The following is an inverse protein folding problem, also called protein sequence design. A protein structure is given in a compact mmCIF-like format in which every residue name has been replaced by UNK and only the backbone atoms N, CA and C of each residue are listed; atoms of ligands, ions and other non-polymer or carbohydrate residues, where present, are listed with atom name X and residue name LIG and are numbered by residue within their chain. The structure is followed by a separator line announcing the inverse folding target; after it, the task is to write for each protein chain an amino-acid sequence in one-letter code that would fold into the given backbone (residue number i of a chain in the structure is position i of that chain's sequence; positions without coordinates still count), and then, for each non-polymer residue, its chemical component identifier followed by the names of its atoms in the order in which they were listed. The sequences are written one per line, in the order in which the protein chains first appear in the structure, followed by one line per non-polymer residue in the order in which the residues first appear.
data_IF_491080034842
#
_entry.id   IF_491080034842
#
_cell.length_a   1.000
_cell.length_b   1.000
_cell.length_c   1.000
_cell.angle_alpha   90.00
_cell.angle_beta   90.00
_cell.angle_gamma   90.00
#
_symmetry.space_group_name_H-M   'P 1'
#
loop_
_entity.id
_entity.type
_entity.pdbx_description
1 polymer ?
#
# COMPACT_ATOMS: atom_id res chain seq x y z
N UNK A 1 -24.40 11.34 -71.63
CA UNK A 1 -24.46 9.62 -71.23
C UNK A 1 -23.41 9.45 -69.93
N UNK A 2 -24.39 9.63 -68.56
CA UNK A 2 -23.26 9.48 -67.48
C UNK A 2 -23.80 8.05 -67.46
N UNK A 3 -23.35 7.16 -67.25
CA UNK A 3 -22.90 5.91 -66.85
C UNK A 3 -23.34 5.57 -65.10
N UNK A 4 -24.11 5.69 -64.19
CA UNK A 4 -23.96 5.54 -63.00
C UNK A 4 -23.66 3.76 -62.46
N UNK A 5 -22.60 3.31 -62.19
CA UNK A 5 -22.49 1.68 -61.29
C UNK A 5 -23.01 1.85 -59.97
N UNK A 6 -23.90 0.94 -59.93
CA UNK A 6 -24.49 0.85 -58.33
C UNK A 6 -23.73 -0.47 -58.09
N UNK A 7 -22.76 -0.31 -57.30
CA UNK A 7 -22.28 -1.34 -56.40
C UNK A 7 -23.08 -2.30 -55.83
N UNK A 8 -23.90 -3.77 -56.38
CA UNK A 8 -24.24 -4.08 -55.11
C UNK A 8 -23.16 -4.48 -54.32
N UNK A 9 -23.04 -4.53 -53.13
CA UNK A 9 -22.13 -4.92 -52.20
C UNK A 9 -22.72 -6.40 -52.08
N UNK A 10 -21.87 -7.84 -51.94
CA UNK A 10 -22.08 -9.02 -52.46
C UNK A 10 -22.23 -9.82 -51.12
N UNK A 11 -23.36 -10.15 -51.05
CA UNK A 11 -24.52 -10.75 -49.63
C UNK A 11 -23.02 -11.45 -48.25
N UNK A 12 -22.26 -12.12 -49.43
CA UNK A 12 -21.11 -13.17 -48.63
C UNK A 12 -20.36 -12.19 -47.84
N UNK A 13 -20.23 -10.67 -47.99
CA UNK A 13 -19.29 -10.03 -46.70
C UNK A 13 -20.16 -9.46 -46.02
N UNK A 14 -21.59 -9.76 -45.94
CA UNK A 14 -22.40 -9.09 -44.42
C UNK A 14 -22.39 -10.46 -43.93
N UNK A 15 -22.64 -11.82 -44.66
CA UNK A 15 -22.24 -13.53 -43.82
C UNK A 15 -21.42 -13.33 -42.69
N UNK A 16 -19.93 -12.72 -43.76
CA UNK A 16 -18.92 -12.94 -42.79
C UNK A 16 -18.86 -12.02 -41.49
N UNK A 17 -19.54 -10.70 -41.80
CA UNK A 17 -18.70 -9.43 -40.82
C UNK A 17 -19.89 -10.01 -39.90
N UNK A 18 -21.36 -11.06 -40.00
CA UNK A 18 -21.96 -11.09 -39.03
C UNK A 18 -21.75 -11.79 -38.16
N UNK A 19 -20.44 -13.15 -38.69
CA UNK A 19 -20.15 -14.38 -37.96
C UNK A 19 -18.74 -13.99 -37.07
N UNK A 20 -18.07 -12.93 -37.39
CA UNK A 20 -17.14 -12.24 -37.13
C UNK A 20 -17.28 -11.28 -35.43
N UNK A 21 -18.52 -11.09 -36.14
CA UNK A 21 -19.35 -9.96 -34.51
C UNK A 21 -19.67 -10.97 -33.62
N UNK A 22 -20.29 -12.19 -33.82
CA UNK A 22 -21.04 -13.08 -32.84
C UNK A 22 -19.56 -14.07 -32.56
N UNK A 23 -19.15 -14.24 -32.98
CA UNK A 23 -17.67 -14.87 -32.76
C UNK A 23 -16.92 -14.01 -31.30
N UNK A 24 -16.39 -12.57 -31.80
CA UNK A 24 -16.39 -11.93 -30.69
C UNK A 24 -17.09 -11.52 -29.87
N UNK A 25 -18.33 -11.59 -29.51
CA UNK A 25 -19.42 -11.48 -28.60
C UNK A 25 -19.10 -12.40 -27.64
N UNK A 26 -18.91 -13.83 -28.43
CA UNK A 26 -18.74 -15.28 -27.73
C UNK A 26 -17.25 -15.27 -26.44
N UNK A 27 -16.66 -14.48 -27.54
CA UNK A 27 -15.19 -14.19 -26.89
C UNK A 27 -15.25 -13.45 -25.94
N UNK A 28 -15.50 -12.37 -25.73
CA UNK A 28 -15.90 -11.16 -25.24
C UNK A 28 -16.79 -12.03 -23.71
N UNK A 29 -18.12 -12.70 -23.75
CA UNK A 29 -18.52 -13.26 -22.91
C UNK A 29 -18.02 -14.58 -21.90
N UNK A 30 -16.59 -15.30 -22.54
CA UNK A 30 -16.04 -16.25 -22.01
C UNK A 30 -14.88 -15.45 -21.03
N UNK A 31 -14.51 -14.25 -21.51
CA UNK A 31 -13.04 -13.68 -20.90
C UNK A 31 -14.14 -12.92 -20.00
N UNK A 32 -15.14 -13.01 -19.10
CA UNK A 32 -15.78 -11.84 -18.19
C UNK A 32 -16.08 -12.89 -17.18
N UNK A 33 -15.72 -14.51 -17.19
CA UNK A 33 -15.56 -15.45 -16.42
C UNK A 33 -14.37 -15.70 -15.39
N UNK A 34 -13.59 -15.22 -16.42
CA UNK A 34 -11.62 -15.06 -15.34
C UNK A 34 -11.59 -13.91 -14.51
N UNK A 35 -12.46 -13.89 -13.59
CA UNK A 35 -11.87 -12.56 -13.11
C UNK A 35 -10.97 -14.00 -12.14
N UNK A 36 -9.71 -13.38 -11.89
CA UNK A 36 -8.49 -13.74 -10.92
C UNK A 36 -9.43 -13.81 -9.42
N UNK A 37 -9.83 -14.69 -8.36
CA UNK A 37 -10.31 -14.51 -7.31
C UNK A 37 -9.26 -14.54 -6.34
N UNK A 38 -8.33 -13.39 -6.59
CA UNK A 38 -7.44 -12.91 -6.14
C UNK A 38 -7.86 -11.76 -5.28
N UNK A 39 -8.81 -11.54 -4.67
CA UNK A 39 -9.36 -10.08 -3.78
C UNK A 39 -8.18 -10.27 -2.88
N UNK A 40 -7.09 -9.49 -2.88
CA UNK A 40 -5.85 -9.39 -1.88
C UNK A 40 -6.36 -8.06 -1.14
N UNK A 41 -7.15 -9.25 0.13
CA UNK A 41 -7.07 -8.32 1.37
C UNK A 41 -6.68 -7.58 1.76
N UNK A 42 -6.98 -5.54 1.41
CA UNK A 42 -6.81 -4.32 1.72
C UNK A 42 -6.64 -4.78 3.05
N UNK A 43 -5.27 -5.10 3.69
CA UNK A 43 -5.72 -4.24 5.21
C UNK A 43 -5.28 -3.25 5.40
N UNK A 44 -6.38 -2.11 5.39
CA UNK A 44 -6.74 -1.04 6.12
C UNK A 44 -5.81 -1.06 7.47
N UNK A 45 -5.41 -0.40 7.91
CA UNK A 45 -5.18 -0.21 9.56
C UNK A 45 -6.49 0.27 10.29
N UNK A 46 -7.21 0.12 9.55
CA UNK A 46 -9.30 0.04 10.01
C UNK A 46 -9.49 -1.65 11.05
N UNK A 47 -8.24 -2.28 11.01
CA UNK A 47 -8.85 -3.70 11.56
C UNK A 47 -8.79 -3.06 13.44
N UNK A 48 -9.93 -2.69 13.85
CA UNK A 48 -10.00 -3.02 15.52
C UNK A 48 -10.18 -3.96 16.11
N UNK A 49 -9.10 -4.26 16.16
CA UNK A 49 -9.00 -6.06 17.50
C UNK A 49 -9.34 -5.02 18.87
N UNK A 50 -10.17 -5.57 19.22
CA UNK A 50 -10.36 -5.53 20.97
C UNK A 50 -9.34 -5.91 21.53
N UNK A 51 -9.55 -4.72 22.22
CA UNK A 51 -7.82 -4.83 23.47
C UNK A 51 -8.08 -5.71 24.55
N UNK A 52 -7.95 -7.35 24.15
CA UNK A 52 -7.41 -8.18 25.52
C UNK A 52 -6.60 -8.14 25.63
N UNK A 53 -5.33 -7.64 24.57
CA UNK A 53 -4.06 -8.11 24.55
C UNK A 53 -3.71 -6.84 25.24
N UNK A 54 -2.42 -7.79 26.27
CA UNK A 54 -1.56 -6.77 26.78
C UNK A 54 -0.14 -5.95 26.23
N UNK A 55 -0.22 -6.11 24.72
CA UNK A 55 0.81 -6.04 23.54
C UNK A 55 0.09 -5.74 22.13
N UNK A 56 0.57 -4.62 21.79
CA UNK A 56 -0.01 -4.98 20.31
C UNK A 56 -0.06 -5.60 19.68
N UNK A 57 -0.92 -5.74 18.83
CA UNK A 57 -1.35 -7.12 17.42
C UNK A 57 -0.33 -6.76 16.33
N UNK A 58 -0.04 -8.14 16.20
CA UNK A 58 1.11 -8.12 14.67
C UNK A 58 0.27 -8.90 13.88
N UNK A 59 -0.05 -8.51 12.41
CA UNK A 59 -0.65 -9.20 11.61
C UNK A 59 0.24 -10.24 10.12
N UNK A 60 1.51 -9.40 10.12
CA UNK A 60 2.49 -9.78 8.98
C UNK A 60 3.91 -9.28 9.74
N UNK A 61 4.77 -9.96 9.08
CA UNK A 61 6.00 -10.13 9.33
C UNK A 61 7.04 -9.57 7.71
N UNK A 62 7.84 -8.76 7.57
CA UNK A 62 8.55 -9.01 6.16
C UNK A 62 9.47 -10.42 6.65
N UNK A 63 9.70 -11.18 5.27
CA UNK A 63 10.33 -11.43 5.17
C UNK A 63 11.97 -11.65 4.64
N UNK A 64 11.95 -10.47 3.71
CA UNK A 64 13.62 -10.22 3.43
C UNK A 64 13.19 -8.68 4.41
N UNK A 65 14.47 -8.23 4.96
CA UNK A 65 14.63 -6.64 5.29
C UNK A 65 14.12 -5.38 4.15
N UNK A 66 13.09 -4.83 4.70
CA UNK A 66 12.45 -4.08 3.39
C UNK A 66 13.69 -2.49 2.93
N UNK A 67 13.31 -1.89 2.28
CA UNK A 67 14.09 -1.07 2.03
C UNK A 67 13.48 0.31 1.94
N UNK A 68 13.89 1.13 2.64
CA UNK A 68 12.38 2.53 2.62
C UNK A 68 13.19 3.50 2.11
N UNK A 69 11.90 4.13 1.52
CA UNK A 69 12.34 5.32 0.33
C UNK A 69 11.26 6.31 0.73
N UNK A 70 12.24 7.70 0.73
CA UNK A 70 11.62 8.84 0.76
C UNK A 70 11.52 9.28 -0.73
N UNK A 71 9.38 9.25 -1.20
CA UNK A 71 9.87 10.04 -2.54
C UNK A 71 9.71 11.62 -2.58
N UNK A 72 10.46 12.06 -3.54
CA UNK A 72 11.00 13.11 -3.46
C UNK A 72 9.79 14.40 -3.58
N UNK A 73 8.68 14.16 -2.93
CA UNK A 73 7.53 15.40 -2.67
C UNK A 73 6.97 14.44 -1.19
N UNK A 74 7.63 13.58 -0.53
CA UNK A 74 7.42 13.68 0.61
C UNK A 74 7.71 14.75 2.07
N UNK A 75 6.65 14.66 2.67
CA UNK A 75 7.16 16.19 3.93
C UNK A 75 8.17 16.11 4.29
N UNK A 76 9.12 14.28 4.58
CA UNK A 76 9.86 14.20 5.27
C UNK A 76 11.01 14.77 4.94
N UNK A 77 12.35 15.24 6.26
CA UNK A 77 13.82 15.60 6.23
C UNK A 77 14.06 14.60 6.48
N UNK A 78 15.35 14.34 6.01
CA UNK A 78 16.68 13.11 6.13
C UNK A 78 16.69 13.12 7.40
N UNK A 79 16.88 14.30 8.51
CA UNK A 79 16.92 14.07 10.10
C UNK A 79 15.59 13.07 10.49
N UNK A 80 14.56 13.40 9.99
CA UNK A 80 13.59 12.57 10.54
C UNK A 80 13.06 11.04 10.44
N UNK A 81 13.34 11.07 9.18
CA UNK A 81 13.62 9.26 8.70
C UNK A 81 14.45 8.60 9.13
N UNK A 82 15.95 9.36 9.29
CA UNK A 82 16.80 8.55 9.90
C UNK A 82 16.88 8.37 11.51
N UNK A 83 15.63 9.48 12.35
CA UNK A 83 15.17 9.12 13.40
C UNK A 83 13.89 8.11 13.69
N UNK A 84 13.57 7.71 12.79
CA UNK A 84 12.25 6.89 12.90
C UNK A 84 12.85 5.68 13.08
N UNK A 85 13.78 5.42 11.70
CA UNK A 85 14.46 4.37 11.67
C UNK A 85 15.51 3.40 12.59
N UNK A 86 16.23 4.33 13.22
CA UNK A 86 16.61 4.38 14.29
C UNK A 86 16.03 3.75 15.10
N UNK A 87 14.64 4.60 15.65
CA UNK A 87 14.10 3.95 16.95
C UNK A 87 13.70 2.78 16.67
N UNK A 88 13.39 2.12 15.45
CA UNK A 88 12.67 0.66 15.26
C UNK A 88 14.04 0.17 15.23
N UNK A 89 15.18 0.71 14.69
CA UNK A 89 16.01 -0.26 14.51
C UNK A 89 16.73 -0.75 16.19
N UNK A 90 16.51 0.28 17.05
CA UNK A 90 17.18 0.10 19.02
C UNK A 90 16.05 -0.98 18.99
N UNK A 91 14.46 -1.72 18.74
CA UNK A 91 13.81 -2.10 19.08
C UNK A 91 14.19 -3.83 18.22
N UNK A 92 15.24 -4.00 17.16
CA UNK A 92 15.88 -4.62 16.91
C UNK A 92 15.12 -5.48 15.44
N UNK A 93 14.61 -4.34 14.97
CA UNK A 93 13.85 -4.20 13.49
C UNK A 93 15.33 -3.83 12.52
N UNK A 94 15.01 -3.98 11.37
CA UNK A 94 16.21 -3.42 10.35
C UNK A 94 15.56 -3.27 9.08
N UNK A 95 16.03 -2.40 8.41
CA UNK A 95 16.03 -1.80 7.10
C UNK A 95 17.28 -1.97 6.12
N UNK A 96 17.01 -2.41 4.90
CA UNK A 96 18.21 -2.40 4.15
C UNK A 96 18.68 -1.44 4.38
N UNK A 97 18.28 -0.25 3.59
CA UNK A 97 18.64 1.15 3.49
C UNK A 97 17.75 1.93 3.35
N UNK A 98 18.22 3.32 3.54
CA UNK A 98 16.81 3.94 3.46
C UNK A 98 17.16 5.16 2.63
N UNK A 99 16.88 5.54 1.47
CA UNK A 99 17.03 6.41 -0.05
C UNK A 99 16.04 7.20 0.49
N UNK A 100 16.94 8.61 -0.02
CA UNK A 100 15.93 9.93 0.98
C UNK A 100 15.86 10.59 -0.64
N UNK A 101 14.84 11.03 -1.17
CA UNK A 101 14.64 11.59 -2.05
C UNK A 101 14.93 10.90 -3.39
N UNK A 102 15.46 9.62 -3.54
CA UNK A 102 16.20 9.14 -4.43
C UNK A 102 15.88 7.69 -4.81
N UNK A 103 15.07 7.73 -5.73
CA UNK A 103 14.31 6.49 -6.50
C UNK A 103 14.95 6.16 -7.59
N UNK A 104 16.18 5.36 -7.74
CA UNK A 104 16.88 4.79 -9.33
C UNK A 104 15.38 3.88 -10.13
N UNK A 105 15.27 2.85 -8.73
CA UNK A 105 13.99 1.95 -9.97
C UNK A 105 12.76 2.55 -9.87
N UNK A 106 12.27 4.14 -9.93
CA UNK A 106 10.69 4.68 -10.35
C UNK A 106 9.87 3.85 -9.06
N UNK A 107 10.74 3.40 -7.95
CA UNK A 107 9.60 2.23 -6.65
C UNK A 107 8.40 3.66 -6.78
N UNK A 108 8.71 4.92 -6.28
CA UNK A 108 8.02 5.82 -5.94
C UNK A 108 6.83 5.81 -6.84
N UNK A 109 6.54 5.46 -8.16
CA UNK A 109 5.52 5.01 -9.11
C UNK A 109 4.67 3.85 -9.37
N UNK A 110 5.28 2.58 -8.52
CA UNK A 110 4.73 1.70 -8.57
C UNK A 110 3.79 1.55 -7.26
N UNK A 111 2.38 0.92 -7.77
CA UNK A 111 1.03 0.71 -6.97
C UNK A 111 1.50 -0.87 -5.41
N UNK A 112 2.28 -1.37 -5.73
CA UNK A 112 2.38 -2.28 -5.17
C UNK A 112 4.40 -2.56 -5.02
N UNK A 113 5.01 -2.08 -4.39
CA UNK A 113 6.13 -1.91 -4.49
C UNK A 113 6.89 -2.98 -3.79
N UNK A 114 7.04 -4.43 -3.92
CA UNK A 114 7.33 -5.19 -3.34
C UNK A 114 9.09 -4.89 -2.95
N UNK A 115 8.94 -5.66 -1.85
CA UNK A 115 10.66 -5.14 -0.34
C UNK A 115 10.63 -3.77 -0.15
N UNK A 116 9.40 -2.89 -0.63
CA UNK A 116 10.00 -1.92 -0.11
C UNK A 116 9.06 -0.75 0.67
N UNK A 117 9.29 -0.22 1.69
CA UNK A 117 8.61 1.33 2.69
C UNK A 117 8.47 2.20 1.46
N UNK A 118 7.56 2.13 1.19
CA UNK A 118 7.25 4.16 0.40
C UNK A 118 6.80 5.23 1.10
N UNK A 119 7.81 6.37 1.36
CA UNK A 119 6.90 7.29 2.12
C UNK A 119 6.78 9.11 1.06
N UNK A 120 5.32 8.94 1.09
CA UNK A 120 4.94 9.48 -0.14
C UNK A 120 3.83 10.93 0.18
N UNK A 121 4.15 11.85 -0.17
CA UNK A 121 2.69 13.05 0.43
C UNK A 121 1.44 12.47 -0.46
N UNK A 122 0.24 12.85 0.68
CA UNK A 122 -0.64 12.31 -0.06
C UNK A 122 -1.65 13.32 -1.35
N UNK A 123 -1.98 12.20 -2.48
CA UNK A 123 -2.44 13.61 -3.27
C UNK A 123 -3.87 13.41 -3.05
N UNK A 124 -4.55 14.16 -4.08
CA UNK A 124 -5.56 14.48 -4.43
C UNK A 124 -6.56 13.42 -4.61
N UNK A 125 -5.76 12.49 -5.21
CA UNK A 125 -6.75 10.78 -5.50
C UNK A 125 -7.00 9.89 -4.11
N UNK A 126 -5.82 10.32 -3.36
CA UNK A 126 -5.54 9.40 -2.21
C UNK A 126 -6.22 10.09 -0.76
N UNK A 127 -7.69 9.43 -1.08
CA UNK A 127 -8.54 9.36 -0.13
C UNK A 127 -7.84 9.31 1.52
N UNK A 128 -7.34 9.99 2.51
CA UNK A 128 -7.54 9.74 3.93
C UNK A 128 -8.43 10.31 4.51
N UNK A 129 -9.00 9.66 5.54
CA UNK A 129 -9.81 10.42 6.75
C UNK A 129 -9.98 11.72 6.53
N UNK A 130 -10.31 12.22 7.38
CA UNK A 130 -10.47 13.79 7.60
C UNK A 130 -9.80 14.08 8.37
N UNK A 131 -9.14 13.79 9.51
CA UNK A 131 -8.92 13.82 10.74
C UNK A 131 -7.52 13.39 10.38
N UNK A 132 -7.16 11.89 9.62
CA UNK A 132 -6.13 11.37 9.72
C UNK A 132 -4.78 12.32 9.31
N UNK A 133 -3.70 12.14 10.05
CA UNK A 133 -2.53 12.99 9.67
C UNK A 133 -1.10 12.41 8.61
N UNK A 134 -1.96 10.95 8.33
CA UNK A 134 -0.99 9.80 7.78
C UNK A 134 -2.23 8.76 7.70
N UNK A 135 -1.52 7.82 6.91
CA UNK A 135 -2.19 6.15 6.73
C UNK A 135 -0.66 5.30 5.49
N UNK A 136 -0.85 4.33 7.01
CA UNK A 136 -0.02 3.14 6.15
C UNK A 136 -0.97 2.23 5.53
N UNK A 137 -0.89 1.73 3.93
CA UNK A 137 -1.11 0.71 3.23
C UNK A 137 -0.17 -0.26 3.74
N UNK A 138 -0.49 -1.80 3.39
CA UNK A 138 0.34 -2.92 3.27
C UNK A 138 -0.17 -4.00 2.99
N UNK A 139 0.72 -4.80 2.69
CA UNK A 139 -0.16 -6.03 2.20
C UNK A 139 0.63 -6.79 2.82
N UNK A 140 -0.08 -8.23 3.55
CA UNK A 140 0.42 -9.21 4.11
C UNK A 140 0.04 -10.73 3.40
N UNK A 141 0.63 -11.28 2.31
CA UNK A 141 0.21 -12.63 1.88
C UNK A 141 -0.53 -13.50 3.43
N UNK A 142 -1.78 -14.07 2.98
CA UNK A 142 -2.25 -14.48 4.47
C UNK A 142 -1.66 -16.07 4.28
N UNK A 143 -1.39 -16.63 3.32
CA UNK A 143 -0.74 -17.86 3.30
C UNK A 143 0.66 -18.18 4.12
N UNK A 144 1.26 -17.01 4.02
CA UNK A 144 2.48 -16.82 4.44
C UNK A 144 2.76 -16.13 5.75
N UNK A 145 1.98 -15.49 5.92
CA UNK A 145 1.95 -13.95 6.85
C UNK A 145 2.77 -13.35 6.62
N UNK A 146 3.50 -13.30 5.33
CA UNK A 146 4.16 -12.24 4.84
C UNK A 146 3.95 -10.53 4.86
N UNK A 147 4.48 -9.65 4.99
CA UNK A 147 4.30 -8.24 4.60
C UNK A 147 5.51 -8.29 3.06
N UNK A 148 4.37 -8.00 1.77
CA UNK A 148 5.39 -7.79 0.30
C UNK A 148 5.72 -6.68 0.39
N UNK A 149 5.47 -5.74 0.54
CA UNK A 149 5.02 -4.21 0.63
C UNK A 149 4.20 -3.29 1.31
N UNK A 150 4.64 -1.71 1.97
CA UNK A 150 3.99 -0.97 2.24
C UNK A 150 4.10 0.55 1.70
N UNK A 151 3.05 1.24 1.63
CA UNK A 151 3.25 2.48 1.17
C UNK A 151 2.59 3.56 2.36
N UNK A 152 3.23 4.64 2.92
CA UNK A 152 2.69 5.38 4.00
C UNK A 152 2.62 6.94 3.12
N UNK A 153 1.14 6.87 3.46
CA UNK A 153 0.66 8.52 2.50
C UNK A 153 0.72 9.38 4.00
N UNK A 154 1.55 10.89 3.97
CA UNK A 154 1.83 11.54 4.67
C UNK A 154 1.14 13.29 4.17
N UNK A 155 0.39 13.98 5.02
CA UNK A 155 0.15 15.18 5.04
C UNK A 155 1.13 16.26 5.01
N UNK A 156 1.11 17.53 5.02
CA UNK A 156 2.23 18.36 4.80
C UNK A 156 2.83 18.88 6.26
N UNK A 157 1.63 18.87 7.14
CA UNK A 157 1.90 19.08 8.75
C UNK A 157 1.87 18.11 9.66
N UNK A 158 3.62 17.48 9.99
CA UNK A 158 3.79 16.20 10.09
C UNK A 158 4.08 16.57 11.42
N UNK A 159 3.50 16.09 12.75
CA UNK A 159 3.70 16.24 14.10
C UNK A 159 5.28 14.64 14.60
N UNK A 160 4.88 14.68 15.74
CA UNK A 160 5.77 14.21 16.56
C UNK A 160 5.40 13.14 16.68
N UNK A 161 5.89 11.54 16.85
CA UNK A 161 5.53 10.20 16.49
C UNK A 161 4.96 9.59 15.58
N UNK A 162 4.26 10.65 14.37
CA UNK A 162 3.68 10.37 13.34
C UNK A 162 4.52 9.22 12.44
N UNK A 163 5.45 9.41 12.28
CA UNK A 163 6.08 8.74 10.87
C UNK A 163 6.53 7.45 11.65
N UNK A 164 7.05 7.27 13.12
CA UNK A 164 6.95 6.39 13.92
C UNK A 164 6.39 5.31 13.76
N UNK A 165 5.02 6.07 14.23
CA UNK A 165 3.30 5.52 14.18
C UNK A 165 3.58 4.96 13.07
N UNK A 166 3.69 5.44 12.13
CA UNK A 166 2.87 4.96 10.31
C UNK A 166 3.95 4.19 10.33
N UNK A 167 5.73 3.88 10.59
CA UNK A 167 6.41 2.55 10.16
C UNK A 167 6.12 1.52 11.04
N UNK A 168 5.28 1.37 12.35
CA UNK A 168 4.87 0.62 13.24
C UNK A 168 3.74 -0.01 12.44
N UNK A 169 2.75 0.45 11.56
CA UNK A 169 1.86 -0.14 10.74
C UNK A 169 2.48 -0.86 9.76
N UNK A 170 3.39 -0.26 8.95
CA UNK A 170 4.74 -0.68 7.86
C UNK A 170 5.72 -2.09 8.08
N UNK A 171 5.49 -2.30 9.89
CA UNK A 171 6.42 -3.32 10.37
C UNK A 171 5.40 -4.55 10.63
N UNK A 172 3.70 -4.18 10.22
CA UNK A 172 2.87 -5.20 10.86
C UNK A 172 2.05 -4.88 12.07
N UNK A 173 2.00 -3.76 12.44
CA UNK A 173 1.62 -3.35 13.78
C UNK A 173 0.09 -3.02 13.46
N UNK A 174 -1.17 -3.39 14.34
CA UNK A 174 -2.08 -2.89 14.44
C UNK A 174 -2.33 -1.57 15.77
N UNK A 175 -2.81 -0.71 15.47
CA UNK A 175 -3.61 0.26 16.53
C UNK A 175 -3.64 -0.49 17.84
N UNK A 176 -3.07 0.17 18.68
CA UNK A 176 -3.14 -0.30 20.26
C UNK A 176 -3.56 0.66 21.24
N UNK A 177 -4.84 1.04 21.93
CA UNK A 177 -5.27 1.91 22.38
C UNK A 177 -5.03 2.29 24.01
N UNK A 178 -3.84 2.23 24.20
CA UNK A 178 -3.11 2.57 25.55
C UNK A 178 -2.69 4.00 25.28
N UNK A 179 -3.14 4.73 26.34
CA UNK A 179 -2.44 6.06 26.53
C UNK A 179 -0.96 5.93 26.33
N UNK A 180 -0.30 6.94 26.01
CA UNK A 180 0.90 7.42 25.25
C UNK A 180 1.97 6.39 24.63
N UNK A 181 1.33 5.56 24.64
CA UNK A 181 1.76 4.62 23.95
C UNK A 181 1.60 4.58 22.34
N UNK A 182 3.25 3.94 21.42
CA UNK A 182 3.27 4.78 20.13
C UNK A 182 2.44 4.61 18.87
N UNK A 183 1.75 3.14 19.51
CA UNK A 183 0.79 2.46 18.18
C UNK A 183 -0.72 3.18 18.67
N UNK A 184 -0.47 4.12 19.58
CA UNK A 184 -2.58 4.66 19.81
C UNK A 184 -3.04 5.71 18.66
N UNK A 185 -4.19 4.78 18.50
CA UNK A 185 -4.57 5.38 17.48
C UNK A 185 -5.32 7.11 17.08
N UNK A 186 -5.23 7.57 18.61
CA UNK A 186 -5.38 9.07 18.54
C UNK A 186 -3.91 9.51 18.76
N UNK A 187 -3.65 10.56 17.59
CA UNK A 187 -2.15 11.15 18.13
C UNK A 187 -2.26 11.36 19.26
N UNK A 188 -3.05 12.63 20.00
CA UNK A 188 -3.20 13.24 20.99
C UNK A 188 -2.67 12.77 22.37
N UNK A 189 -3.46 11.31 22.26
CA UNK A 189 -3.52 10.14 23.35
C UNK A 189 -1.70 9.46 22.99
N UNK A 190 -1.39 9.05 21.98
CA UNK A 190 -0.26 8.57 21.88
C UNK A 190 0.72 9.17 22.73
N UNK A 191 2.20 8.52 22.21
CA UNK A 191 3.38 9.16 22.72
C UNK A 191 4.81 8.39 22.30
N UNK A 192 5.41 8.19 23.33
CA UNK A 192 6.59 7.32 23.19
C UNK A 192 6.96 5.72 23.99
N UNK A 193 5.37 5.43 24.69
CA UNK A 193 5.46 4.14 24.90
C UNK A 193 5.86 2.96 24.06
N UNK A 194 6.64 2.33 24.26
CA UNK A 194 6.88 0.88 23.28
C UNK A 194 7.10 -0.38 23.57
N UNK A 195 6.24 -0.59 24.87
CA UNK A 195 6.01 -1.96 24.98
C UNK A 195 5.29 -3.47 24.56
N UNK A 196 6.09 -4.08 23.97
CA UNK A 196 5.44 -5.08 23.08
C UNK A 196 5.84 -4.68 21.57
N UNK A 197 6.46 -3.78 21.34
CA UNK A 197 7.10 -3.51 20.20
C UNK A 197 8.38 -4.23 19.83
N UNK A 198 8.95 -4.86 20.65
CA UNK A 198 10.10 -5.42 20.27
C UNK A 198 10.04 -6.65 19.37
N UNK A 199 11.14 -6.23 18.35
CA UNK A 199 11.09 -7.41 17.45
C UNK A 199 11.78 -8.40 18.25
N UNK A 200 11.18 -10.02 18.81
CA UNK A 200 11.47 -11.24 19.21
C UNK A 200 12.18 -12.24 18.60
N UNK A 201 12.68 -11.63 17.61
CA UNK A 201 13.28 -13.05 16.52
C UNK A 201 14.65 -13.12 16.87
N UNK A 202 13.89 -14.60 17.67
CA UNK A 202 15.34 -14.85 17.82
C UNK A 202 16.18 -15.45 16.68
#
# INVERSE_FOLDING_TARGET
PVISTKYCMNDYFKLGLMVIIYVCLIAFSICSLATPSGASDYISNHIRIPAVHNAPAKVGTWFKTPTVIVCEHAPITKVQINSATAFWEALGYRFYTTQYKHDPLNKCLSASPEGYILIRLVSTNTKLEDSALAQTHFFVDNDTGEIDWAVIYMRNDIRKTVLEHELGHALGFLHYNRINHLMNEKWTMGGWDKDGLENKRR
#
